data_IF_622112288716
#
_entry.id   IF_622112288716
#
_cell.length_a   1.000
_cell.length_b   1.000
_cell.length_c   1.000
_cell.angle_alpha   90.00
_cell.angle_beta   90.00
_cell.angle_gamma   90.00
#
_symmetry.space_group_name_H-M   'P 1'
#
loop_
_entity.id
_entity.type
_entity.pdbx_description
1 polymer ?
#
# COMPACT_ATOMS: atom_id res chain seq x y z
N UNK A 1 37.31 12.82 -7.98
CA UNK A 1 36.96 12.15 -6.84
C UNK A 1 37.52 11.02 -7.09
N UNK A 2 38.65 10.37 -5.75
CA UNK A 2 39.15 9.16 -5.59
C UNK A 2 38.24 7.98 -5.21
N UNK A 3 38.31 6.56 -5.99
CA UNK A 3 38.16 5.59 -5.46
C UNK A 3 36.98 5.40 -4.42
N UNK A 4 38.05 5.96 -3.01
CA UNK A 4 37.21 5.89 -1.56
C UNK A 4 35.94 6.84 -1.42
N UNK A 5 36.16 7.80 -1.92
CA UNK A 5 34.81 8.71 -2.04
C UNK A 5 33.94 8.39 -2.60
N UNK A 6 34.30 7.69 -3.90
CA UNK A 6 32.54 6.65 -4.85
C UNK A 6 32.21 5.85 -4.11
N UNK A 7 33.05 4.95 -3.62
CA UNK A 7 32.33 4.08 -2.74
C UNK A 7 31.86 4.46 -1.54
N UNK A 8 32.06 5.36 -0.82
CA UNK A 8 31.39 6.09 0.22
C UNK A 8 29.98 6.43 0.37
N UNK A 9 30.24 6.92 -1.44
CA UNK A 9 28.74 8.07 -1.75
C UNK A 9 27.59 6.98 -1.75
N UNK A 10 28.21 5.69 -3.01
CA UNK A 10 27.69 4.43 -3.16
C UNK A 10 26.80 3.69 -1.76
N UNK A 11 27.37 3.48 -0.91
CA UNK A 11 26.97 3.24 0.13
C UNK A 11 26.09 4.00 0.95
N UNK A 12 26.43 5.47 1.59
CA UNK A 12 25.82 5.79 1.57
C UNK A 12 23.77 6.33 0.83
N UNK A 13 23.94 6.18 -0.97
CA UNK A 13 22.94 5.91 -1.75
C UNK A 13 22.05 4.38 -1.43
N UNK A 14 23.15 4.11 -1.15
CA UNK A 14 21.85 2.48 -0.75
C UNK A 14 21.35 2.37 0.61
N UNK A 15 22.21 2.95 1.83
CA UNK A 15 21.50 3.08 2.90
C UNK A 15 20.10 3.79 3.00
N UNK A 16 20.19 5.38 2.00
CA UNK A 16 19.28 5.84 1.74
C UNK A 16 18.09 5.08 0.64
N UNK A 17 18.31 4.14 -0.04
CA UNK A 17 16.80 3.76 -0.45
C UNK A 17 16.30 2.71 0.23
N UNK A 18 17.36 2.04 1.19
CA UNK A 18 16.75 1.04 1.66
C UNK A 18 16.12 1.51 2.97
N UNK A 19 16.54 3.20 3.64
CA UNK A 19 15.73 3.25 4.80
C UNK A 19 14.22 3.98 4.00
N UNK A 20 14.13 4.58 2.62
CA UNK A 20 13.21 4.88 2.27
C UNK A 20 11.57 3.49 1.82
N UNK A 21 12.37 2.66 1.21
CA UNK A 21 12.10 1.31 0.97
C UNK A 21 11.07 0.59 2.60
N UNK A 22 11.58 0.77 3.36
CA UNK A 22 11.42 0.54 5.06
C UNK A 22 10.19 1.78 5.67
N UNK A 23 10.36 2.85 5.01
CA UNK A 23 9.28 3.69 5.46
C UNK A 23 7.99 3.73 4.64
N UNK A 24 8.25 3.38 3.47
CA UNK A 24 7.22 3.00 2.86
C UNK A 24 6.32 1.82 2.81
N UNK A 25 7.15 0.99 2.98
CA UNK A 25 5.97 -0.25 3.43
C UNK A 25 5.75 -0.15 5.20
N UNK A 26 6.16 0.85 5.69
CA UNK A 26 5.41 1.10 7.11
C UNK A 26 4.11 2.06 7.13
N UNK A 27 4.89 3.03 6.04
CA UNK A 27 3.26 3.66 5.93
C UNK A 27 2.38 3.27 5.00
N UNK A 28 2.62 2.17 4.21
CA UNK A 28 1.53 1.45 3.48
C UNK A 28 0.71 0.36 4.54
N UNK A 29 1.26 -0.03 5.37
CA UNK A 29 0.66 -0.84 6.29
C UNK A 29 -0.23 -0.10 7.58
N UNK A 30 -0.04 1.14 7.80
CA UNK A 30 -0.18 1.58 8.54
C UNK A 30 -1.31 2.53 8.03
N UNK A 31 -1.70 2.58 6.61
CA UNK A 31 -3.08 3.28 5.56
C UNK A 31 -3.83 2.10 5.67
N UNK A 32 -3.11 0.42 5.50
CA UNK A 32 -4.23 -0.46 5.67
C UNK A 32 -4.78 -0.90 7.16
N UNK A 33 -4.32 -0.53 8.35
CA UNK A 33 -4.71 -0.73 9.67
C UNK A 33 -5.82 0.86 9.70
N UNK A 34 -7.22 -0.10 9.25
CA UNK A 34 -8.23 0.56 9.48
C UNK A 34 -8.41 0.23 11.25
N UNK A 35 -8.31 1.69 11.22
CA UNK A 35 -8.88 1.70 12.94
C UNK A 35 -9.61 0.77 13.67
N UNK A 36 -9.21 -0.21 14.76
CA UNK A 36 -10.57 -1.29 14.78
C UNK A 36 -12.00 -1.04 14.93
N UNK A 37 -11.83 0.76 15.39
CA UNK A 37 -13.16 1.76 15.70
C UNK A 37 -14.18 1.56 13.78
N UNK A 38 -13.80 1.60 12.75
CA UNK A 38 -13.62 2.16 11.67
C UNK A 38 -14.11 0.41 11.27
N UNK A 39 -14.02 -0.34 11.61
CA UNK A 39 -14.64 -1.99 10.89
C UNK A 39 -15.97 -2.24 10.87
N UNK A 40 -16.10 -1.77 12.21
CA UNK A 40 -17.58 -2.20 13.18
C UNK A 40 -18.86 -0.93 12.18
N UNK A 41 -18.34 0.01 11.85
CA UNK A 41 -19.19 1.31 10.83
C UNK A 41 -19.36 1.43 9.65
N UNK A 42 -18.37 0.21 8.98
CA UNK A 42 -18.37 0.05 7.35
C UNK A 42 -18.99 -1.03 7.57
N UNK A 43 -20.56 -0.89 7.52
CA UNK A 43 -21.05 -2.39 6.99
C UNK A 43 -20.35 -2.35 5.33
N UNK A 44 -19.94 -3.73 5.04
CA UNK A 44 -19.99 -4.44 3.71
C UNK A 44 -20.98 -3.54 2.88
N UNK A 45 -20.94 -2.42 1.84
CA UNK A 45 -22.01 -2.36 0.91
C UNK A 45 -21.87 -3.46 -0.38
N UNK A 46 -22.70 -4.57 0.53
CA UNK A 46 -22.61 -6.16 -0.45
C UNK A 46 -23.26 -5.43 -1.17
N UNK A 47 -23.09 -5.22 -2.72
CA UNK A 47 -23.49 -5.29 -4.15
C UNK A 47 -23.99 -6.38 -3.86
N UNK A 48 -25.35 -6.83 -3.57
CA UNK A 48 -26.77 -7.34 -4.02
C UNK A 48 -26.99 -7.31 -5.55
N UNK A 49 -25.65 -7.63 -6.31
CA UNK A 49 -25.77 -8.06 -7.79
C UNK A 49 -26.79 -9.04 -7.96
N UNK A 50 -28.21 -8.21 -8.15
CA UNK A 50 -29.40 -9.05 -8.65
C UNK A 50 -29.02 -9.18 -10.35
N UNK A 51 -28.64 -10.53 -10.15
CA UNK A 51 -28.25 -10.52 -11.82
C UNK A 51 -29.83 -11.46 -12.25
N UNK A 52 -31.14 -11.27 -11.74
CA UNK A 52 -32.35 -11.63 -12.22
C UNK A 52 -32.86 -10.50 -13.02
N UNK A 53 -32.23 -9.92 -14.25
CA UNK A 53 -33.09 -8.61 -14.88
C UNK A 53 -31.86 -9.01 -16.51
N UNK A 54 -31.29 -9.85 -16.30
CA UNK A 54 -30.88 -9.98 -17.86
C UNK A 54 -31.74 -10.95 -18.50
N UNK A 55 -32.11 -11.64 -18.07
CA UNK A 55 -33.07 -12.78 -18.68
C UNK A 55 -34.54 -13.15 -18.83
N UNK A 56 -34.91 -11.44 -18.91
CA UNK A 56 -36.44 -11.44 -19.25
C UNK A 56 -37.07 -9.98 -20.38
N UNK A 57 -36.22 -10.36 -21.29
CA UNK A 57 -36.86 -9.42 -22.63
C UNK A 57 -36.69 -10.26 -24.04
N UNK A 58 -37.74 -10.13 -24.57
CA UNK A 58 -38.06 -11.83 -25.35
C UNK A 58 -37.94 -10.80 -26.70
#
# INVERSE_FOLDING_TARGET
MTKKEWLIAAIFTFITICAWVIFDILHARSQVEIPTKLQEVIEPISPDFNTQEVESQP
#
